data_IF_035322928313
#
_entry.id   IF_035322928313
#
_cell.length_a   1.000
_cell.length_b   1.000
_cell.length_c   1.000
_cell.angle_alpha   90.00
_cell.angle_beta   90.00
_cell.angle_gamma   90.00
#
_symmetry.space_group_name_H-M   'P 1'
#
loop_
_entity.id
_entity.type
_entity.pdbx_description
1 polymer ?
#
# COMPACT_ATOMS: atom_id res chain seq x y z
N UNK A 1 -7.79 -8.00 1.20
CA UNK A 1 -8.09 -7.38 -0.23
C UNK A 1 -9.37 -6.19 -0.55
N UNK A 2 -8.93 -5.25 -1.16
CA UNK A 2 -9.68 -4.72 -1.93
C UNK A 2 -10.04 -4.36 -3.25
N UNK A 3 -11.07 -4.10 -3.41
CA UNK A 3 -11.86 -3.96 -4.94
C UNK A 3 -12.19 -2.65 -4.99
N UNK A 4 -11.02 -1.98 -6.07
CA UNK A 4 -11.36 -0.45 -6.19
C UNK A 4 -12.61 -0.29 -6.85
N UNK A 5 -13.71 -0.01 -6.01
CA UNK A 5 -15.49 0.86 -6.42
C UNK A 5 -15.16 2.47 -7.36
N UNK A 6 -14.20 2.62 -7.40
CA UNK A 6 -14.20 3.56 -8.13
C UNK A 6 -13.07 4.58 -8.26
N UNK A 7 -12.64 5.23 -9.23
CA UNK A 7 -11.14 5.77 -9.58
C UNK A 7 -10.82 7.17 -8.44
N UNK A 8 -11.82 7.61 -7.92
CA UNK A 8 -12.24 8.54 -6.59
C UNK A 8 -11.62 8.18 -5.47
N UNK A 9 -11.93 6.70 -4.87
CA UNK A 9 -11.21 6.49 -4.01
C UNK A 9 -10.22 6.33 -3.80
N UNK A 10 -9.18 5.92 -5.16
CA UNK A 10 -8.04 5.95 -5.38
C UNK A 10 -7.33 7.10 -5.16
N UNK A 11 -7.40 8.37 -5.90
CA UNK A 11 -7.09 9.69 -5.96
C UNK A 11 -7.36 10.19 -4.95
N UNK A 12 -8.26 9.64 -3.89
CA UNK A 12 -8.63 10.60 -2.51
C UNK A 12 -7.31 9.62 -1.08
N UNK A 13 -6.91 8.64 -1.82
CA UNK A 13 -5.88 7.77 -0.97
C UNK A 13 -4.72 8.07 -1.40
N UNK A 14 -4.15 8.55 -2.20
CA UNK A 14 -3.43 9.13 -2.79
C UNK A 14 -2.80 10.63 -2.08
N UNK A 15 -4.03 11.35 -2.62
CA UNK A 15 -3.80 12.69 -1.68
C UNK A 15 -3.97 13.01 -0.21
N UNK A 16 -4.45 11.63 0.47
CA UNK A 16 -4.48 11.53 1.73
C UNK A 16 -2.58 11.29 1.74
N UNK A 17 -2.17 10.23 1.36
CA UNK A 17 -0.65 10.05 2.18
C UNK A 17 0.27 11.09 1.02
N UNK A 18 0.20 11.86 0.28
CA UNK A 18 0.85 13.00 -0.26
C UNK A 18 0.66 14.09 1.27
N UNK A 19 -0.58 14.48 1.83
CA UNK A 19 -0.35 14.83 2.86
C UNK A 19 -0.30 14.65 4.49
N UNK A 20 -0.37 13.15 4.41
CA UNK A 20 -0.07 13.00 5.74
C UNK A 20 1.41 12.88 5.68
N UNK A 21 2.13 12.00 5.06
CA UNK A 21 3.56 11.49 4.73
C UNK A 21 3.63 10.61 5.39
N UNK A 22 3.17 9.41 5.97
CA UNK A 22 3.24 8.25 6.89
C UNK A 22 4.61 8.29 6.42
N UNK A 23 5.62 7.52 7.64
CA UNK A 23 6.73 6.44 7.65
C UNK A 23 6.13 5.45 7.23
N UNK A 24 6.87 5.26 5.98
CA UNK A 24 6.98 3.15 5.44
C UNK A 24 8.56 2.98 6.02
N UNK A 25 8.21 1.84 6.68
CA UNK A 25 9.56 1.28 6.81
C UNK A 25 9.25 -0.05 6.06
N UNK A 26 10.12 -0.75 5.44
CA UNK A 26 10.70 -1.76 5.18
C UNK A 26 10.81 -2.59 6.20
N UNK A 27 9.61 -4.18 6.23
CA UNK A 27 9.96 -5.44 6.82
C UNK A 27 10.55 -6.31 5.89
N UNK A 28 10.51 -6.70 4.39
CA UNK A 28 10.68 -7.67 3.12
C UNK A 28 10.04 -7.38 2.25
N UNK A 29 10.71 -7.62 1.18
CA UNK A 29 10.17 -7.21 0.25
C UNK A 29 8.40 -7.56 0.07
N UNK A 30 7.35 -7.16 -0.56
CA UNK A 30 6.34 -7.28 -0.63
C UNK A 30 5.16 -6.73 0.87
N UNK A 31 6.22 -6.61 1.74
CA UNK A 31 5.77 -6.38 3.34
C UNK A 31 6.17 -5.21 3.99
N UNK A 32 5.45 -4.24 4.45
CA UNK A 32 5.53 -3.07 4.71
C UNK A 32 5.07 -2.47 6.06
N UNK A 33 5.55 -1.40 7.10
CA UNK A 33 4.99 -1.31 7.67
C UNK A 33 4.64 0.19 7.47
N UNK A 34 3.22 0.51 8.36
CA UNK A 34 3.12 1.84 7.51
C UNK A 34 2.37 2.71 9.37
N UNK A 35 3.24 4.38 9.24
CA UNK A 35 3.06 4.61 10.26
C UNK A 35 1.09 5.40 10.21
N UNK A 36 0.39 5.47 11.16
CA UNK A 36 -0.76 6.13 11.34
C UNK A 36 -1.20 7.73 11.51
N UNK A 37 -1.69 8.34 11.52
CA UNK A 37 -1.98 9.42 11.54
C UNK A 37 -2.24 9.86 13.02
N UNK A 38 -2.79 8.48 13.49
CA UNK A 38 -2.99 9.01 15.16
C UNK A 38 -1.90 8.09 16.11
N UNK A 39 -0.83 7.89 15.90
CA UNK A 39 0.13 7.04 15.90
C UNK A 39 -0.31 5.17 15.60
N UNK A 40 0.80 4.12 16.52
CA UNK A 40 0.56 3.10 15.35
C UNK A 40 0.82 2.79 14.27
N UNK A 41 1.07 1.51 14.36
CA UNK A 41 1.65 1.17 12.54
C UNK A 41 1.27 0.04 12.31
N UNK A 42 0.71 0.24 10.60
CA UNK A 42 -0.24 -0.83 10.28
C UNK A 42 0.37 -1.84 8.88
N UNK A 43 0.26 -3.16 9.01
CA UNK A 43 0.76 -3.92 7.93
C UNK A 43 0.50 -3.79 6.64
N UNK A 44 1.23 -4.03 5.53
CA UNK A 44 0.64 -3.19 4.09
C UNK A 44 1.17 -4.66 3.19
N UNK A 45 0.68 -5.20 2.87
CA UNK A 45 1.25 -6.29 2.10
C UNK A 45 1.08 -6.74 0.23
N UNK A 46 1.92 -6.38 -0.28
CA UNK A 46 1.45 -6.29 -1.68
C UNK A 46 2.14 -7.83 -1.86
N UNK A 47 1.65 -8.67 -2.84
CA UNK A 47 1.36 -9.46 -3.63
C UNK A 47 0.90 -10.01 -4.94
N UNK A 48 1.26 -11.01 -5.38
CA UNK A 48 1.14 -11.24 -6.69
C UNK A 48 0.63 -12.60 -6.84
N UNK A 49 -0.82 -12.24 -7.28
CA UNK A 49 -2.07 -13.59 -6.97
C UNK A 49 -1.80 -14.76 -7.63
N UNK A 50 -1.83 -15.74 -7.84
CA UNK A 50 -2.15 -16.87 -8.84
C UNK A 50 -2.74 -16.59 -10.16
N UNK A 51 -3.25 -16.11 -10.39
CA UNK A 51 -4.35 -15.45 -11.76
C UNK A 51 -3.01 -14.15 -12.37
N UNK A 52 -1.56 -14.21 -11.44
CA UNK A 52 -1.30 -12.67 -12.26
C UNK A 52 -1.60 -10.97 -11.77
N UNK A 53 -2.46 -11.23 -10.90
CA UNK A 53 -3.05 -10.13 -10.60
C UNK A 53 -2.20 -9.32 -9.61
N UNK A 54 -1.22 -8.09 -9.72
CA UNK A 54 -0.94 -7.59 -8.28
C UNK A 54 -2.33 -7.20 -7.55
N UNK A 55 -2.08 -7.57 -6.21
CA UNK A 55 -3.28 -6.97 -5.17
C UNK A 55 -2.26 -6.88 -3.67
N UNK A 56 -3.07 -5.83 -3.23
CA UNK A 56 -2.52 -5.26 -2.03
C UNK A 56 -3.52 -5.08 -0.81
N UNK A 57 -3.19 -5.57 0.54
CA UNK A 57 -3.46 -5.41 1.93
C UNK A 57 -2.95 -4.69 2.97
N UNK A 58 -3.99 -3.87 3.41
CA UNK A 58 -3.38 -3.49 4.59
C UNK A 58 -4.51 -3.77 5.57
N UNK A 59 -3.59 -3.93 7.14
CA UNK A 59 -4.22 -3.99 8.47
C UNK A 59 -5.35 -2.83 9.04
N UNK A 60 -5.83 -1.95 8.23
CA UNK A 60 -6.69 -1.03 8.61
C UNK A 60 -8.39 -0.99 8.53
N UNK A 61 -8.51 -0.66 9.65
CA UNK A 61 -10.29 -0.50 9.21
C UNK A 61 -10.56 -0.42 8.37
N UNK A 62 -10.04 0.99 7.42
CA UNK A 62 -10.84 1.05 5.89
C UNK A 62 -10.89 -0.20 5.25
N UNK A 63 -9.34 -0.79 4.63
CA UNK A 63 -8.87 -1.94 4.19
C UNK A 63 -9.74 -3.35 4.74
N UNK A 64 -10.12 -3.43 5.63
CA UNK A 64 -11.17 -3.94 6.33
C UNK A 64 -12.30 -4.02 5.04
N UNK A 65 -12.89 -2.33 5.31
CA UNK A 65 -14.38 -2.42 4.45
C UNK A 65 -14.00 -2.50 3.52
N UNK A 66 -12.84 -2.82 2.66
CA UNK A 66 -13.06 -2.66 1.05
C UNK A 66 -12.45 -1.59 0.56
N UNK A 67 -12.16 -0.47 1.48
CA UNK A 67 -11.50 1.19 0.70
C UNK A 67 -10.37 1.07 0.88
N UNK A 68 -9.56 1.62 -0.71
CA UNK A 68 -8.78 2.51 -0.82
C UNK A 68 -8.07 3.34 0.28
N UNK A 69 -6.88 2.70 1.08
CA UNK A 69 -5.76 3.48 2.27
C UNK A 69 -5.05 4.36 1.74
N UNK A 70 -4.91 5.08 2.68
CA UNK A 70 -3.99 6.09 2.41
C UNK A 70 -2.41 5.08 2.40
N UNK A 71 -2.28 4.02 3.61
CA UNK A 71 -1.30 3.30 4.11
C UNK A 71 -0.59 2.33 2.54
N UNK A 72 -1.73 2.16 2.39
CA UNK A 72 -1.57 1.11 1.09
C UNK A 72 -0.69 1.77 -0.09
N UNK A 73 -1.39 2.93 -0.48
CA UNK A 73 -1.30 4.06 -0.95
C UNK A 73 0.54 4.54 -1.04
N UNK A 74 0.52 5.17 0.20
CA UNK A 74 1.97 4.69 0.23
C UNK A 74 2.95 4.02 0.58
N UNK A 75 2.66 2.68 0.85
CA UNK A 75 3.82 1.24 0.68
C UNK A 75 3.76 0.58 -0.99
N UNK A 76 3.17 1.23 -1.56
CA UNK A 76 3.22 0.77 -3.10
C UNK A 76 3.78 1.96 -3.54
N UNK A 77 4.19 2.85 -3.80
CA UNK A 77 5.06 4.02 -4.10
C UNK A 77 6.69 3.43 -3.81
N UNK A 78 6.56 3.25 -2.49
CA UNK A 78 7.97 2.33 -2.15
C UNK A 78 8.15 0.44 -2.79
N UNK A 79 7.32 0.45 -2.66
CA UNK A 79 6.88 -1.27 -3.51
C UNK A 79 7.45 -1.25 -5.24
N UNK A 80 6.91 -0.40 -5.58
CA UNK A 80 7.27 -0.41 -7.02
C UNK A 80 8.42 0.01 -7.72
N UNK A 81 9.08 1.48 -6.97
CA UNK A 81 10.27 1.29 -7.25
C UNK A 81 11.64 0.26 -6.28
N UNK A 82 11.65 0.01 -5.11
CA UNK A 82 11.90 -1.28 -4.90
C UNK A 82 11.78 -2.47 -6.35
N UNK A 83 10.51 -2.34 -6.61
CA UNK A 83 10.05 -4.13 -7.65
C UNK A 83 10.97 -3.42 -8.77
N UNK A 84 11.41 -2.30 -9.07
CA UNK A 84 11.52 -1.57 -11.07
C UNK A 84 13.32 -1.89 -10.52
N UNK A 85 13.84 -1.93 -9.41
CA UNK A 85 15.20 -2.10 -9.02
C UNK A 85 15.94 -3.16 -9.35
N UNK A 86 14.96 -4.08 -8.88
CA UNK A 86 15.09 -5.76 -8.66
C UNK A 86 15.27 -5.81 -10.11
N UNK A 87 14.33 -5.80 -11.16
CA UNK A 87 13.95 -6.20 -12.58
C UNK A 87 15.46 -5.43 -13.31
N UNK A 88 16.34 -4.54 -13.02
CA UNK A 88 17.34 -4.33 -13.82
C UNK A 88 18.68 -4.81 -13.52
N UNK A 89 18.09 -5.30 -12.43
CA UNK A 89 19.75 -6.66 -11.74
C UNK A 89 19.64 -8.04 -12.30
N UNK A 90 18.76 -8.18 -13.02
CA UNK A 90 18.48 -9.33 -13.99
C UNK A 90 18.95 -9.10 -15.17
#
# INVERSE_FOLDING_TARGET
MFILKGIEQLTNAISKAKKIRPRVEFDRFGRYRVSGSKGGYYTVICKKSDNNYKTVECTCKGAEQGLACYHAAAALSLHIGLARRQQTAE
#
